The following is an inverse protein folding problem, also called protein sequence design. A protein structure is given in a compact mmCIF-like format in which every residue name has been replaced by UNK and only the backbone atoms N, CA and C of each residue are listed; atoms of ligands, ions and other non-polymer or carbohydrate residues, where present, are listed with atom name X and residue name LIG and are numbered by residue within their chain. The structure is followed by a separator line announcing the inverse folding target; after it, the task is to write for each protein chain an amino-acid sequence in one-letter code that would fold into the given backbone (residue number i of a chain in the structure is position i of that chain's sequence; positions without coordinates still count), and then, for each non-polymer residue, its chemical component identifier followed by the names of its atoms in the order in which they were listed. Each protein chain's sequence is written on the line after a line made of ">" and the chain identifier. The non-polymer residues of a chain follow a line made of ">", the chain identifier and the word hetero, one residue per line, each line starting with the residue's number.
data_IF_470061969594
#
_entry.id   IF_470061969594
#
_cell.length_a   1.000
_cell.length_b   1.000
_cell.length_c   1.000
_cell.angle_alpha   90.00
_cell.angle_beta   90.00
_cell.angle_gamma   90.00
#
_symmetry.space_group_name_H-M   'P 1'
#
loop_
_entity.id
_entity.type
_entity.pdbx_description
1 polymer ?
#
# COMPACT_ATOMS: atom_id res chain seq x y z
N UNK A 1 75.03 11.78 46.51
CA UNK A 1 75.03 10.55 45.48
C UNK A 1 73.10 10.27 45.55
N UNK A 2 72.68 10.48 44.58
CA UNK A 2 71.42 10.50 44.01
C UNK A 2 70.85 8.64 44.02
N UNK A 3 70.17 7.96 44.83
CA UNK A 3 70.00 6.48 44.37
C UNK A 3 68.54 7.15 43.99
N UNK A 4 68.24 7.03 42.51
CA UNK A 4 66.86 7.04 41.64
C UNK A 4 66.01 5.86 42.02
N UNK A 5 64.21 5.83 43.13
CA UNK A 5 63.96 4.63 42.96
C UNK A 5 63.11 4.76 42.23
N UNK A 6 63.13 3.24 41.24
CA UNK A 6 61.79 3.30 40.04
C UNK A 6 61.89 1.51 40.15
N UNK A 7 61.08 1.17 40.87
CA UNK A 7 60.24 -0.11 41.21
C UNK A 7 58.71 -0.06 41.22
N UNK A 8 57.80 0.89 40.62
CA UNK A 8 56.77 0.68 40.03
C UNK A 8 56.32 1.16 38.72
N UNK A 9 55.33 0.43 38.09
CA UNK A 9 54.26 1.03 36.88
C UNK A 9 54.87 0.86 35.28
N UNK A 10 54.55 -0.40 35.72
CA UNK A 10 54.42 -1.57 34.18
C UNK A 10 53.22 -2.44 33.83
N UNK A 11 53.29 -3.36 34.92
CA UNK A 11 51.86 -4.20 35.13
C UNK A 11 50.27 -3.87 35.06
N UNK A 12 50.42 -2.44 35.22
CA UNK A 12 48.76 -1.83 34.87
C UNK A 12 48.43 -1.80 33.70
N UNK A 13 49.41 -1.49 32.19
CA UNK A 13 49.60 -1.27 30.98
C UNK A 13 48.73 -2.86 30.13
N UNK A 14 49.62 -3.71 30.41
CA UNK A 14 48.92 -5.06 29.58
C UNK A 14 47.68 -5.55 29.90
N UNK A 15 47.09 -5.23 31.24
CA UNK A 15 45.41 -5.26 31.32
C UNK A 15 44.79 -4.29 30.30
N UNK A 16 45.17 -3.30 30.46
CA UNK A 16 44.82 -1.77 29.97
C UNK A 16 44.94 -1.87 28.20
N UNK A 17 45.47 -2.68 27.97
CA UNK A 17 45.62 -2.46 26.20
C UNK A 17 44.83 -4.07 25.84
N UNK A 18 44.47 -4.96 26.60
CA UNK A 18 43.34 -6.38 26.19
C UNK A 18 41.96 -5.94 26.42
N UNK A 19 41.78 -5.85 27.74
CA UNK A 19 40.56 -4.90 28.31
C UNK A 19 40.10 -4.06 27.43
N UNK A 20 40.42 -3.09 27.20
CA UNK A 20 39.97 -2.33 26.04
C UNK A 20 39.30 -2.72 24.81
N UNK A 21 39.65 -3.26 24.07
CA UNK A 21 39.35 -3.86 22.79
C UNK A 21 38.29 -4.88 23.08
N UNK A 22 38.57 -5.45 24.27
CA UNK A 22 37.05 -6.65 24.28
C UNK A 22 36.08 -5.86 24.97
N UNK A 23 36.19 -5.26 25.86
CA UNK A 23 34.86 -4.09 26.34
C UNK A 23 34.48 -3.17 25.14
N UNK A 24 35.29 -2.83 24.30
CA UNK A 24 34.51 -1.97 23.01
C UNK A 24 33.59 -3.08 21.94
N UNK A 25 34.25 -4.33 21.96
CA UNK A 25 34.08 -5.18 21.65
C UNK A 25 32.60 -5.95 21.78
N UNK A 26 32.43 -5.82 23.43
CA UNK A 26 31.54 -6.06 24.12
C UNK A 26 30.44 -4.93 24.24
N UNK A 27 30.97 -3.92 24.51
CA UNK A 27 29.91 -2.74 23.88
C UNK A 27 29.02 -2.39 22.51
N UNK A 28 29.71 -2.82 21.34
CA UNK A 28 29.48 -2.65 20.07
C UNK A 28 28.50 -3.81 20.16
N UNK A 29 28.40 -5.13 20.40
CA UNK A 29 28.07 -5.98 20.30
C UNK A 29 26.18 -5.87 21.26
N UNK A 30 26.83 -5.12 21.81
CA UNK A 30 25.54 -4.75 23.15
C UNK A 30 24.54 -3.57 22.69
N UNK A 31 25.49 -2.77 21.40
CA UNK A 31 24.52 -1.36 20.83
C UNK A 31 24.02 -2.45 19.08
N UNK A 32 24.56 -2.72 18.82
CA UNK A 32 23.98 -4.13 17.56
C UNK A 32 22.87 -4.60 17.92
N UNK A 33 22.63 -5.47 19.17
CA UNK A 33 21.86 -6.50 19.43
C UNK A 33 20.37 -5.48 20.04
N UNK A 34 20.57 -3.65 21.00
CA UNK A 34 19.75 -3.60 21.15
C UNK A 34 19.09 -2.60 20.17
N UNK A 35 19.74 -2.36 19.02
CA UNK A 35 19.13 -1.75 17.62
C UNK A 35 18.64 -2.80 16.79
N UNK A 36 19.21 -3.89 16.63
CA UNK A 36 18.43 -4.82 15.94
C UNK A 36 16.95 -5.55 16.46
N UNK A 37 17.17 -5.37 18.31
CA UNK A 37 15.76 -5.66 18.68
C UNK A 37 14.63 -4.06 18.38
N UNK A 38 15.10 -3.51 18.59
CA UNK A 38 14.33 -2.16 18.17
C UNK A 38 14.21 -1.88 16.77
N UNK A 39 14.68 -2.47 16.08
CA UNK A 39 14.25 -2.29 14.89
C UNK A 39 13.22 -3.36 14.73
N UNK A 40 13.37 -4.91 15.53
CA UNK A 40 12.21 -5.84 14.91
C UNK A 40 11.23 -5.38 15.90
N UNK A 41 11.04 -4.95 16.59
CA UNK A 41 9.94 -3.95 16.96
C UNK A 41 9.39 -2.82 16.40
N UNK A 42 9.77 -2.10 15.56
CA UNK A 42 9.56 -1.48 14.86
C UNK A 42 8.72 -1.68 13.25
N UNK A 43 9.81 -2.63 13.05
CA UNK A 43 9.03 -3.72 11.80
C UNK A 43 7.87 -4.23 12.34
N UNK A 44 7.60 -4.82 13.25
CA UNK A 44 6.49 -6.16 13.92
C UNK A 44 5.37 -4.47 14.14
N UNK A 45 5.44 -3.44 14.07
CA UNK A 45 4.31 -2.27 14.81
C UNK A 45 3.75 -1.95 13.36
N UNK A 46 4.80 -1.28 12.26
CA UNK A 46 4.39 -1.50 11.15
C UNK A 46 3.56 -2.52 10.05
N UNK A 47 4.08 -3.78 10.53
CA UNK A 47 2.78 -4.70 9.96
C UNK A 47 1.52 -5.24 10.44
N UNK A 48 1.93 -4.60 12.13
CA UNK A 48 0.59 -4.71 12.37
C UNK A 48 -0.56 -3.66 12.30
N UNK A 49 0.28 -2.48 11.58
CA UNK A 49 -0.56 -1.16 11.21
C UNK A 49 -1.05 -1.81 10.44
N UNK A 50 -0.35 -2.05 8.76
CA UNK A 50 -0.55 -2.45 7.77
C UNK A 50 -2.11 -3.55 7.52
N UNK A 51 -2.15 -4.48 8.29
CA UNK A 51 -2.62 -5.63 8.55
C UNK A 51 -3.81 -5.17 9.20
N UNK A 52 -4.06 -4.09 9.98
CA UNK A 52 -5.70 -3.48 10.40
C UNK A 52 -5.81 -2.21 8.98
N UNK A 53 -5.15 -2.24 7.99
CA UNK A 53 -5.89 -0.83 7.10
C UNK A 53 -6.12 -1.97 6.17
N UNK A 54 -5.30 -3.02 5.67
CA UNK A 54 -5.88 -4.09 4.79
C UNK A 54 -7.02 -4.40 5.31
N UNK A 55 -7.12 -4.91 6.04
CA UNK A 55 -8.31 -5.12 6.83
C UNK A 55 -9.36 -4.23 7.17
N UNK A 56 -9.21 -2.88 7.49
CA UNK A 56 -10.37 -1.94 7.17
C UNK A 56 -11.09 -1.51 5.72
N UNK A 57 -10.01 -1.89 4.72
CA UNK A 57 -9.88 -1.33 3.14
C UNK A 57 -11.15 -2.41 3.14
N UNK A 58 -10.27 -3.50 3.60
CA UNK A 58 -11.57 -4.93 2.74
C UNK A 58 -13.22 -4.82 3.26
N UNK A 59 -12.98 -4.78 4.51
CA UNK A 59 -14.49 -4.35 5.22
C UNK A 59 -15.25 -3.40 4.02
N UNK A 60 -14.52 -2.08 3.94
CA UNK A 60 -15.04 -0.73 3.19
C UNK A 60 -15.63 -1.42 1.75
N UNK A 61 -14.74 -2.30 1.14
CA UNK A 61 -14.68 -2.87 -0.28
C UNK A 61 -16.13 -3.57 -0.39
N UNK A 62 -16.48 -4.67 0.65
CA UNK A 62 -17.42 -5.61 0.92
C UNK A 62 -18.56 -4.77 1.46
N UNK A 63 -18.83 -3.57 1.75
CA UNK A 63 -19.83 -2.94 2.48
C UNK A 63 -20.65 -2.26 1.04
N UNK A 64 -19.17 -1.72 0.61
CA UNK A 64 -19.36 -1.14 -1.50
C UNK A 64 -20.00 -2.11 -2.12
N UNK A 65 -19.16 -3.06 -2.08
CA UNK A 65 -20.42 -4.10 -3.21
C UNK A 65 -21.46 -4.46 -3.14
N UNK A 66 -21.49 -4.54 -1.49
CA UNK A 66 -23.10 -4.86 -1.11
C UNK A 66 -24.03 -4.00 -1.32
N UNK A 67 -23.92 -2.74 -1.03
CA UNK A 67 -24.28 -1.14 -1.61
C UNK A 67 -24.66 -0.95 -3.09
N UNK A 68 -23.28 -1.89 -3.95
CA UNK A 68 -23.94 -1.96 -5.07
C UNK A 68 -25.24 -2.77 -5.74
N UNK A 69 -24.70 -3.97 -5.33
CA UNK A 69 -25.61 -5.24 -5.52
C UNK A 69 -26.85 -4.78 -4.98
N UNK A 70 -27.13 -3.86 -3.85
CA UNK A 70 -28.33 -3.53 -4.00
C UNK A 70 -29.38 -2.22 -4.92
N UNK A 71 -28.19 -1.07 -4.92
CA UNK A 71 -28.66 -0.26 -5.98
C UNK A 71 -28.85 -0.97 -7.57
N UNK A 72 -28.36 -1.55 -7.99
CA UNK A 72 -28.11 -2.54 -9.32
C UNK A 72 -29.51 -3.56 -8.81
N UNK A 73 -29.98 -4.33 -8.47
CA UNK A 73 -30.89 -4.93 -7.84
C UNK A 73 -32.23 -4.08 -8.63
N UNK A 74 -32.69 -5.06 -9.22
CA UNK A 74 -33.66 -4.75 -10.51
C UNK A 74 -34.98 -4.07 -9.73
N UNK A 75 -35.26 -4.69 -8.76
CA UNK A 75 -36.48 -3.89 -7.39
C UNK A 75 -36.44 -2.91 -7.42
N UNK A 76 -35.07 -2.04 -7.24
CA UNK A 76 -34.70 -1.05 -6.68
C UNK A 76 -34.58 0.29 -7.75
N UNK A 77 -34.18 -0.31 -8.76
CA UNK A 77 -34.15 0.52 -9.89
C UNK A 77 -35.44 0.71 -10.62
N UNK A 78 -36.54 -0.38 -10.32
CA UNK A 78 -37.97 -0.47 -10.76
C UNK A 78 -38.76 0.26 -9.98
N UNK A 79 -38.34 0.67 -8.79
CA UNK A 79 -38.97 1.96 -7.54
C UNK A 79 -38.52 3.03 -8.33
N UNK A 80 -37.10 3.69 -8.20
CA UNK A 80 -36.50 4.56 -8.27
C UNK A 80 -36.96 5.29 -9.83
N UNK A 81 -36.91 4.61 -11.00
CA UNK A 81 -37.79 4.94 -12.37
C UNK A 81 -39.17 5.10 -12.15
N UNK A 82 -40.02 3.83 -11.29
CA UNK A 82 -41.20 4.92 -11.01
C UNK A 82 -41.49 6.19 -10.47
N UNK A 83 -40.33 5.88 -9.21
CA UNK A 83 -40.48 7.86 -8.43
C UNK A 83 -39.82 8.63 -9.41
N UNK A 84 -38.70 8.80 -10.69
CA UNK A 84 -38.24 9.55 -11.15
C UNK A 84 -39.88 9.05 -12.62
N UNK A 85 -40.79 8.91 -12.92
CA UNK A 85 -41.44 8.79 -13.94
C UNK A 85 -40.87 7.94 -15.14
N UNK A 86 -39.57 7.54 -14.89
CA UNK A 86 -39.15 6.72 -15.79
C UNK A 86 -39.81 5.70 -16.30
N UNK A 87 -40.62 5.27 -17.69
CA UNK A 87 -40.84 4.08 -18.34
C UNK A 87 -40.68 2.95 -19.08
N UNK A 88 -39.47 2.70 -18.36
CA UNK A 88 -38.78 1.70 -19.73
C UNK A 88 -39.72 0.31 -19.92
N UNK A 89 -40.64 0.54 -21.31
CA UNK A 89 -41.02 -0.22 -22.20
C UNK A 89 -40.17 -0.60 -22.98
N UNK A 90 -40.26 -2.00 -23.28
CA UNK A 90 -39.33 -2.72 -24.48
C UNK A 90 -39.99 -2.12 -25.87
N UNK A 91 -39.06 -1.39 -26.23
CA UNK A 91 -39.15 -0.85 -27.87
C UNK A 91 -39.86 -1.50 -28.60
N UNK A 92 -41.41 -1.20 -29.44
CA UNK A 92 -41.88 -2.12 -30.36
C UNK A 92 -40.72 -2.37 -31.37
N UNK A 93 -41.10 -3.60 -31.85
CA UNK A 93 -39.95 -4.07 -33.59
C UNK A 93 -39.97 -2.63 -34.08
N UNK A 94 -40.37 -1.99 -34.41
CA UNK A 94 -40.72 -0.92 -35.38
C UNK A 94 -39.79 0.25 -34.88
N UNK A 95 -39.13 0.22 -33.57
CA UNK A 95 -38.19 1.36 -32.83
C UNK A 95 -36.87 0.37 -33.12
N UNK A 96 -36.82 -0.70 -33.66
CA UNK A 96 -35.52 -1.13 -33.39
C UNK A 96 -34.26 -1.19 -34.80
N UNK A 97 -33.59 -0.28 -35.18
CA UNK A 97 -32.64 -0.18 -36.16
C UNK A 97 -31.77 -1.78 -36.08
N UNK A 98 -31.38 -2.39 -36.30
CA UNK A 98 -30.88 -3.28 -36.90
C UNK A 98 -29.55 -3.07 -37.29
N UNK A 99 -28.64 -2.18 -36.72
CA UNK A 99 -27.44 -1.91 -37.49
C UNK A 99 -26.61 -3.58 -37.76
N UNK A 100 -25.85 -3.33 -39.13
CA UNK A 100 -25.42 -4.75 -39.40
C UNK A 100 -24.41 -4.43 -38.97
N UNK A 101 -23.38 -5.89 -38.48
CA UNK A 101 -22.55 -6.20 -37.69
C UNK A 101 -21.54 -4.98 -38.61
N UNK A 102 -20.69 -4.04 -38.91
CA UNK A 102 -19.30 -3.45 -39.08
C UNK A 102 -18.27 -4.23 -38.38
N UNK A 103 -17.67 -5.18 -39.11
CA UNK A 103 -16.19 -6.00 -38.97
C UNK A 103 -15.68 -5.04 -37.96
N UNK A 104 -15.15 -5.44 -37.01
CA UNK A 104 -14.69 -4.83 -36.06
C UNK A 104 -13.34 -4.10 -36.31
N UNK A 105 -13.62 -2.79 -37.26
CA UNK A 105 -12.37 -2.15 -37.35
C UNK A 105 -11.61 -1.29 -36.02
N UNK A 106 -10.27 -1.60 -36.16
CA UNK A 106 -9.21 -1.72 -34.93
C UNK A 106 -10.16 -1.01 -33.90
N UNK A 107 -10.31 -0.82 -32.39
CA UNK A 107 -10.67 0.08 -31.47
C UNK A 107 -9.79 1.33 -31.60
N UNK A 108 -8.41 1.04 -32.29
CA UNK A 108 -7.67 2.26 -31.78
C UNK A 108 -8.29 3.62 -32.90
N UNK A 109 -8.94 3.21 -33.95
CA UNK A 109 -9.56 4.23 -35.33
C UNK A 109 -10.91 5.16 -34.64
N UNK A 110 -11.66 4.84 -33.46
CA UNK A 110 -12.55 5.27 -32.47
C UNK A 110 -11.55 6.83 -31.64
N UNK A 111 -10.69 6.30 -31.19
CA UNK A 111 -9.91 7.41 -30.79
C UNK A 111 -9.19 8.95 -31.26
N UNK A 112 -8.86 8.44 -32.94
CA UNK A 112 -8.40 9.79 -33.61
C UNK A 112 -9.35 10.26 -34.18
N UNK A 113 -10.75 9.90 -34.38
CA UNK A 113 -11.92 10.87 -34.93
C UNK A 113 -11.87 12.01 -34.19
N UNK A 114 -11.78 11.57 -33.11
CA UNK A 114 -12.93 12.87 -32.27
C UNK A 114 -11.61 13.97 -32.13
N UNK A 115 -9.98 14.31 -32.73
CA UNK A 115 -9.41 15.01 -32.79
C UNK A 115 -8.90 16.52 -33.98
N UNK A 116 -10.42 16.12 -35.13
CA UNK A 116 -9.71 16.98 -35.77
C UNK A 116 -10.94 17.52 -36.51
N UNK A 117 -12.10 17.90 -35.55
CA UNK A 117 -12.79 19.41 -35.69
C UNK A 117 -11.85 20.59 -35.80
N UNK A 118 -11.83 21.17 -36.36
CA UNK A 118 -11.27 22.50 -36.12
C UNK A 118 -12.17 23.36 -36.14
N UNK A 119 -12.79 24.29 -34.93
CA UNK A 119 -13.48 25.67 -34.79
C UNK A 119 -13.21 26.60 -35.54
N UNK A 120 -13.58 26.92 -36.50
CA UNK A 120 -13.81 28.03 -37.46
C UNK A 120 -14.63 28.89 -36.61
#
# INVERSE_FOLDING_TARGET
>A
MARRNRKHGHDGSRMVFWGVPVMTLMAALGLVYLHLHSACESVGRDIKRLENEHAELRKRVVNEERNWVAARSIRNMETLMARHGIVMTWPAEQNIIRLRAAEPGEPAQYAFRGAAVPRD
#
